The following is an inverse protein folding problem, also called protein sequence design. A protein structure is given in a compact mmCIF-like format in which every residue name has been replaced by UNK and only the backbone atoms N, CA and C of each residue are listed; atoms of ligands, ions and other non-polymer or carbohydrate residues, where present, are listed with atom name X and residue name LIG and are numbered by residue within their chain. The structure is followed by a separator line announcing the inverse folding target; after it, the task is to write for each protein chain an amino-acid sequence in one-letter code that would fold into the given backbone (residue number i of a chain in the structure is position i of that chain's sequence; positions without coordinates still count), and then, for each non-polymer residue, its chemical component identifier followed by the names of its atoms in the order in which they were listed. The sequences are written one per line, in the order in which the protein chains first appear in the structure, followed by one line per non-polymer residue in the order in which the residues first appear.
data_IF_478117051901
#
_entry.id   IF_478117051901
#
_cell.length_a   1.000
_cell.length_b   1.000
_cell.length_c   1.000
_cell.angle_alpha   90.00
_cell.angle_beta   90.00
_cell.angle_gamma   90.00
#
_symmetry.space_group_name_H-M   'P 1'
#
loop_
_entity.id
_entity.type
_entity.pdbx_description
1 polymer ?
#
# COMPACT_ATOMS: atom_id res chain seq x y z
N UNK A 1 -33.89 45.98 34.39
CA UNK A 1 -33.92 46.77 35.91
C UNK A 1 -32.21 46.30 36.41
N UNK A 2 -31.69 47.25 37.35
CA UNK A 2 -30.74 47.51 37.66
C UNK A 2 -30.32 47.01 39.45
N UNK A 3 -29.69 46.05 39.87
CA UNK A 3 -29.37 45.83 41.47
C UNK A 3 -28.19 45.93 41.52
N UNK A 4 -27.75 47.34 41.96
CA UNK A 4 -25.96 47.55 43.01
C UNK A 4 -26.66 47.38 44.64
N UNK A 5 -25.09 46.94 44.89
CA UNK A 5 -25.04 46.85 46.83
C UNK A 5 -23.54 46.26 46.68
N UNK A 6 -22.56 47.29 47.11
CA UNK A 6 -21.75 47.96 48.00
C UNK A 6 -21.84 46.85 49.74
N UNK A 7 -20.78 47.09 50.10
CA UNK A 7 -19.58 47.20 50.29
C UNK A 7 -18.69 47.22 51.49
N UNK A 8 -17.61 46.31 52.20
CA UNK A 8 -16.63 46.55 52.98
C UNK A 8 -15.53 45.60 52.66
N UNK A 9 -14.57 46.24 53.59
CA UNK A 9 -13.89 46.51 54.57
C UNK A 9 -13.75 45.50 55.56
N UNK A 10 -12.16 46.11 56.28
CA UNK A 10 -11.26 46.18 56.22
C UNK A 10 -10.24 45.71 57.51
N UNK A 11 -8.84 46.32 57.63
CA UNK A 11 -7.85 46.79 56.72
C UNK A 11 -6.45 46.48 57.28
N UNK A 12 -5.27 46.44 56.23
CA UNK A 12 -3.77 46.83 56.76
C UNK A 12 -2.86 45.54 57.27
N UNK A 13 -1.85 45.02 56.57
CA UNK A 13 -0.76 44.53 57.11
C UNK A 13 0.11 44.96 55.98
N UNK A 14 1.22 45.75 56.67
CA UNK A 14 2.51 45.86 56.10
C UNK A 14 3.71 45.24 55.89
N UNK A 15 4.56 45.04 54.59
CA UNK A 15 5.44 44.19 54.50
C UNK A 15 6.26 44.41 53.43
N UNK A 16 7.40 44.97 53.60
CA UNK A 16 7.94 45.69 51.79
C UNK A 16 9.52 45.08 51.71
N UNK A 17 9.80 44.00 51.69
CA UNK A 17 11.34 43.82 51.00
C UNK A 17 11.40 43.82 49.83
N UNK A 18 12.45 44.65 49.28
CA UNK A 18 13.11 44.51 47.85
C UNK A 18 13.61 43.41 47.00
N UNK A 19 13.15 43.25 45.72
CA UNK A 19 14.00 42.87 44.96
C UNK A 19 15.44 41.52 45.00
N UNK A 20 14.73 40.55 44.34
CA UNK A 20 15.83 39.79 43.60
C UNK A 20 14.94 38.73 42.32
N UNK A 21 15.37 39.15 41.42
CA UNK A 21 14.60 38.27 40.23
C UNK A 21 15.67 37.28 39.78
N UNK A 22 15.70 36.02 39.77
CA UNK A 22 15.76 34.96 39.15
C UNK A 22 14.59 34.62 37.82
N UNK A 23 14.60 34.14 36.21
CA UNK A 23 13.85 33.84 35.93
C UNK A 23 13.39 32.96 36.15
N UNK A 24 11.82 32.65 35.79
CA UNK A 24 11.32 31.53 35.72
C UNK A 24 11.73 30.04 34.86
N UNK A 25 11.01 29.00 35.36
CA UNK A 25 9.79 28.83 34.14
C UNK A 25 8.38 28.94 35.07
N UNK A 26 7.72 30.25 34.09
CA UNK A 26 6.01 29.97 34.22
C UNK A 26 6.15 28.24 34.20
N UNK A 27 4.97 27.49 34.87
CA UNK A 27 4.50 26.24 34.28
C UNK A 27 3.64 26.47 33.30
N UNK A 28 4.04 26.56 32.31
CA UNK A 28 2.90 26.71 31.43
C UNK A 28 1.88 25.67 31.04
N UNK A 29 0.87 25.64 31.42
CA UNK A 29 -0.39 24.77 31.28
C UNK A 29 -0.13 24.20 29.84
N UNK A 30 0.54 22.70 28.96
CA UNK A 30 0.88 22.35 27.58
C UNK A 30 -0.47 21.61 27.73
N UNK A 31 -1.20 22.30 26.83
CA UNK A 31 -2.10 22.50 25.62
C UNK A 31 -1.18 22.12 24.78
N UNK A 32 -0.66 20.55 25.13
CA UNK A 32 0.14 19.96 23.63
C UNK A 32 -1.44 19.88 22.53
N UNK A 33 -1.32 20.54 21.60
CA UNK A 33 -2.49 20.51 20.55
C UNK A 33 -2.84 19.13 20.78
N UNK A 34 -4.37 18.54 20.57
CA UNK A 34 -4.57 16.88 20.03
C UNK A 34 -4.14 16.91 18.38
N UNK A 35 -3.14 17.06 18.54
CA UNK A 35 -2.41 16.33 16.34
C UNK A 35 -3.30 14.90 16.85
N UNK A 36 -4.34 14.58 16.40
CA UNK A 36 -5.50 13.21 16.68
C UNK A 36 -4.10 12.34 15.83
N UNK A 37 -3.90 11.62 16.82
CA UNK A 37 -2.75 10.44 16.83
C UNK A 37 -3.08 9.70 15.70
N UNK A 38 -2.27 9.73 14.16
CA UNK A 38 -2.46 8.92 12.99
C UNK A 38 -3.56 7.48 13.23
N UNK A 39 -4.75 7.44 13.08
CA UNK A 39 -5.14 6.49 13.39
C UNK A 39 -4.35 4.96 12.69
N UNK A 40 -4.23 4.19 13.55
CA UNK A 40 -3.03 2.73 13.32
C UNK A 40 -3.65 2.34 11.89
N UNK A 41 -2.43 2.18 11.06
CA UNK A 41 -2.82 1.03 9.59
C UNK A 41 -3.75 0.24 9.54
N UNK A 42 -4.35 -0.25 10.21
CA UNK A 42 -5.15 -1.34 10.57
C UNK A 42 -6.41 -1.05 10.35
N UNK A 43 -6.55 0.49 11.55
CA UNK A 43 -8.13 0.87 11.15
C UNK A 43 -8.19 1.48 10.50
N UNK A 44 -7.07 2.32 9.68
CA UNK A 44 -7.64 3.08 8.24
C UNK A 44 -8.08 1.96 7.32
N UNK A 45 -6.97 0.93 7.20
CA UNK A 45 -7.49 -0.13 5.91
C UNK A 45 -8.88 -1.22 6.05
N UNK A 46 -9.29 -1.13 7.43
CA UNK A 46 -10.46 -1.92 7.22
C UNK A 46 -11.52 -0.76 7.38
N UNK A 47 -11.70 0.66 7.96
CA UNK A 47 -12.44 1.39 7.49
C UNK A 47 -12.68 1.40 6.24
N UNK A 48 -11.47 1.48 5.24
CA UNK A 48 -11.86 1.73 3.84
C UNK A 48 -12.01 0.40 3.41
N UNK A 49 -12.05 -0.67 3.69
CA UNK A 49 -12.37 -1.78 3.20
C UNK A 49 -14.23 -2.18 3.52
N UNK A 50 -14.45 -1.45 4.71
CA UNK A 50 -15.84 -1.81 5.22
C UNK A 50 -16.96 -0.98 3.89
N UNK A 51 -16.14 -0.18 3.33
CA UNK A 51 -16.91 1.38 3.04
C UNK A 51 -16.61 0.70 1.62
N UNK A 52 -16.07 -0.21 1.11
CA UNK A 52 -15.86 -0.37 -0.43
C UNK A 52 -16.51 -2.10 -0.22
N UNK A 53 -16.88 -2.35 0.51
CA UNK A 53 -18.08 -3.65 0.67
C UNK A 53 -19.25 -3.05 0.98
N UNK A 54 -19.66 -1.86 1.15
CA UNK A 54 -20.99 -0.94 1.25
C UNK A 54 -21.23 -0.42 -0.12
N UNK A 55 -20.38 -0.88 -1.13
CA UNK A 55 -20.00 0.33 -2.59
C UNK A 55 -20.05 1.75 -2.70
N UNK A 56 -19.86 1.92 -1.05
CA UNK A 56 -20.05 3.66 -0.60
C UNK A 56 -18.67 4.26 -0.53
N UNK A 57 -18.20 4.80 -2.20
CA UNK A 57 -17.28 5.50 -2.56
C UNK A 57 -17.03 6.67 -1.51
N UNK A 58 -18.26 7.53 -1.27
CA UNK A 58 -17.84 8.90 -0.69
C UNK A 58 -17.57 8.40 0.91
N UNK A 59 -17.43 7.27 1.55
CA UNK A 59 -17.04 7.25 3.15
C UNK A 59 -15.67 6.78 2.42
N UNK A 60 -15.61 5.67 1.43
CA UNK A 60 -14.41 5.26 0.83
C UNK A 60 -13.12 6.47 0.79
N UNK A 61 -13.59 7.61 0.33
CA UNK A 61 -12.79 8.87 -0.26
C UNK A 61 -12.18 9.49 1.08
N UNK A 62 -12.72 9.17 2.20
CA UNK A 62 -12.62 10.28 3.77
C UNK A 62 -11.20 9.12 3.98
N UNK A 63 -11.00 7.99 3.90
CA UNK A 63 -9.66 7.06 4.52
C UNK A 63 -9.05 6.50 3.27
N UNK A 64 -8.87 7.03 2.19
CA UNK A 64 -8.06 7.08 0.98
C UNK A 64 -7.84 8.08 -0.10
N UNK A 65 -7.13 8.27 -1.05
CA UNK A 65 -6.31 8.98 -2.01
C UNK A 65 -7.25 8.46 -2.75
N UNK A 66 -8.09 9.44 -4.19
CA UNK A 66 -8.74 9.35 -5.17
C UNK A 66 -8.16 8.05 -5.61
N UNK A 67 -7.07 7.80 -6.51
CA UNK A 67 -6.23 7.27 -6.57
C UNK A 67 -6.25 5.87 -6.40
N UNK A 68 -5.76 5.30 -4.75
CA UNK A 68 -6.58 4.56 -4.25
C UNK A 68 -7.80 3.73 -3.96
N UNK A 69 -8.60 4.92 -4.25
CA UNK A 69 -10.46 4.65 -4.26
C UNK A 69 -10.62 4.12 -5.77
N UNK A 70 -9.79 4.63 -6.21
CA UNK A 70 -10.26 4.24 -8.05
C UNK A 70 -9.79 3.26 -8.19
N UNK A 71 -8.71 2.70 -7.72
CA UNK A 71 -7.93 0.92 -7.97
C UNK A 71 -8.82 0.27 -7.04
N UNK A 72 -9.48 0.16 -6.42
CA UNK A 72 -10.31 -0.45 -5.07
C UNK A 72 -11.76 -0.75 -5.77
N UNK A 73 -12.16 0.35 -6.38
CA UNK A 73 -13.64 -0.12 -6.63
C UNK A 73 -13.23 -0.18 -8.08
N UNK A 74 -12.40 -0.78 -8.64
CA UNK A 74 -12.37 -1.31 -10.15
C UNK A 74 -11.65 -2.63 -10.15
N UNK A 75 -11.63 -3.16 -8.91
CA UNK A 75 -11.33 -4.33 -8.39
C UNK A 75 -12.26 -5.45 -9.15
N UNK A 76 -11.91 -6.30 -10.17
CA UNK A 76 -12.68 -7.53 -10.77
C UNK A 76 -13.34 -8.92 -9.99
N UNK A 77 -12.27 -9.18 -8.60
CA UNK A 77 -12.85 -10.17 -7.85
C UNK A 77 -13.97 -9.43 -6.71
N UNK A 78 -14.49 -10.72 -6.26
CA UNK A 78 -15.46 -10.44 -5.05
C UNK A 78 -14.20 -9.78 -3.67
N UNK A 79 -14.73 -9.46 -2.62
CA UNK A 79 -14.09 -9.25 -1.83
C UNK A 79 -13.60 -10.18 -1.03
N UNK A 80 -11.93 -9.79 -0.60
CA UNK A 80 -11.54 -10.68 0.07
C UNK A 80 -11.92 -10.91 1.78
N UNK A 81 -11.94 -12.19 1.62
CA UNK A 81 -13.00 -13.14 3.12
C UNK A 81 -11.99 -12.58 4.63
N UNK A 82 -10.69 -12.65 4.43
CA UNK A 82 -9.75 -12.30 5.73
C UNK A 82 -9.00 -11.27 5.82
N UNK A 83 -8.66 -10.48 6.85
CA UNK A 83 -7.98 -9.64 6.97
C UNK A 83 -6.60 -10.53 7.75
N UNK A 84 -5.42 -10.29 6.93
CA UNK A 84 -4.04 -10.71 7.47
C UNK A 84 -3.14 -10.06 8.01
N UNK A 85 -3.61 -9.05 8.91
CA UNK A 85 -2.65 -8.06 9.11
C UNK A 85 -1.96 -7.00 8.84
N UNK A 86 -1.17 -6.06 9.26
CA UNK A 86 -0.20 -5.03 8.42
C UNK A 86 1.09 -5.34 9.30
N UNK A 87 2.09 -5.60 8.33
CA UNK A 87 3.26 -5.22 7.96
C UNK A 87 3.68 -3.89 7.94
N UNK A 88 4.45 -2.79 9.19
CA UNK A 88 4.78 -1.68 8.93
C UNK A 88 3.17 -0.54 9.04
N UNK A 89 3.27 -0.19 7.56
CA UNK A 89 1.66 0.35 7.10
C UNK A 89 1.37 -0.48 6.14
N UNK A 90 1.76 -1.46 5.53
CA UNK A 90 1.22 -2.06 4.37
C UNK A 90 0.16 -3.26 4.78
N UNK A 91 -1.12 -3.19 4.87
CA UNK A 91 -1.94 -4.10 5.70
C UNK A 91 -2.57 -4.85 4.09
N UNK A 92 -2.87 -6.13 4.92
CA UNK A 92 -3.65 -6.94 3.82
C UNK A 92 -4.63 -7.92 4.19
N UNK A 93 -5.24 -7.75 3.32
CA UNK A 93 -6.61 -8.73 2.57
C UNK A 93 -6.57 -9.75 2.27
N UNK A 94 -7.00 -11.20 2.19
CA UNK A 94 -7.15 -12.50 1.66
C UNK A 94 -8.19 -12.98 1.74
N UNK A 95 -8.04 -13.46 -0.05
CA UNK A 95 -8.29 -14.69 -0.17
C UNK A 95 -8.51 -15.68 0.52
N UNK A 96 -9.40 -16.85 1.10
CA UNK A 96 -9.45 -17.95 1.24
C UNK A 96 -10.68 -18.94 0.79
N UNK A 97 -11.91 -18.13 0.40
CA UNK A 97 -13.16 -18.85 -0.32
C UNK A 97 -12.60 -19.12 -2.06
N UNK A 98 -11.74 -18.13 -2.16
CA UNK A 98 -11.47 -18.20 -4.18
C UNK A 98 -10.08 -18.28 -4.10
N UNK A 99 -9.15 -18.81 -5.19
CA UNK A 99 -8.06 -18.91 -5.83
C UNK A 99 -7.76 -18.01 -6.76
N UNK A 100 -7.32 -16.47 -6.90
CA UNK A 100 -7.01 -15.85 -8.03
C UNK A 100 -5.28 -15.99 -8.11
N UNK A 101 -5.01 -15.46 -9.33
CA UNK A 101 -3.96 -15.32 -9.99
C UNK A 101 -2.71 -14.63 -9.18
N UNK A 102 -1.55 -14.64 -9.18
CA UNK A 102 -0.70 -13.31 -8.45
C UNK A 102 -0.15 -13.90 -7.01
N UNK A 103 1.34 -13.51 -6.40
CA UNK A 103 1.71 -13.80 -4.92
C UNK A 103 0.47 -12.93 -3.74
N UNK A 104 -0.10 -11.78 -4.33
CA UNK A 104 -1.01 -11.17 -3.59
C UNK A 104 -2.00 -11.41 -2.56
N UNK A 105 -2.98 -12.81 -3.60
CA UNK A 105 -3.91 -13.51 -3.16
C UNK A 105 -5.48 -12.73 -2.82
N UNK A 106 -5.39 -11.64 -2.83
CA UNK A 106 -6.67 -10.20 -2.31
C UNK A 106 -5.76 -9.11 -2.72
N UNK A 107 -6.23 -8.01 -1.77
CA UNK A 107 -5.80 -6.86 -1.80
C UNK A 107 -4.62 -6.24 -0.29
N UNK A 108 -3.88 -5.43 -0.69
CA UNK A 108 -3.22 -4.68 -0.63
C UNK A 108 -3.14 -3.22 -0.50
N UNK A 109 -3.03 -3.13 1.05
CA UNK A 109 -3.24 -0.65 1.10
C UNK A 109 -1.81 -0.54 2.07
N UNK A 110 -1.46 0.18 1.02
CA UNK A 110 -0.32 0.99 1.63
C UNK A 110 -1.26 2.44 2.40
N UNK A 111 -0.96 2.47 3.92
CA UNK A 111 -1.24 3.65 4.37
C UNK A 111 0.16 4.82 4.40
N UNK A 112 -0.39 5.66 4.63
CA UNK A 112 0.53 7.20 4.70
C UNK A 112 -0.02 8.32 5.52
N UNK A 113 0.09 8.69 6.43
CA UNK A 113 -0.21 9.37 7.62
C UNK A 113 -1.60 8.70 7.76
N UNK A 114 -2.86 9.63 7.67
CA UNK A 114 -4.09 9.14 8.01
C UNK A 114 -4.81 8.34 7.22
N UNK A 115 -4.61 7.94 5.50
CA UNK A 115 -5.45 7.32 4.28
C UNK A 115 -4.51 6.22 3.90
N UNK A 116 -4.69 5.64 2.90
CA UNK A 116 -4.46 5.10 2.25
C UNK A 116 -4.20 5.33 0.91
N UNK A 117 -2.72 5.00 0.88
CA UNK A 117 -2.14 6.33 -0.08
C UNK A 117 -2.00 5.39 -1.55
N UNK A 118 -1.38 3.94 -1.33
CA UNK A 118 -1.74 3.00 -2.75
C UNK A 118 -2.63 1.53 -2.59
N UNK A 119 -3.24 1.21 -3.29
CA UNK A 119 -3.81 0.08 -3.46
C UNK A 119 -3.25 -0.93 -4.42
N UNK A 120 -2.98 -2.24 -4.17
CA UNK A 120 -2.47 -3.39 -4.86
C UNK A 120 -3.54 -4.16 -5.16
N UNK A 121 -3.66 -4.39 -6.31
CA UNK A 121 -5.06 -5.67 -6.01
C UNK A 121 -5.01 -6.89 -7.43
N UNK A 122 -4.75 -8.13 -7.03
CA UNK A 122 -4.97 -9.48 -7.89
C UNK A 122 -5.51 -9.25 -9.14
N UNK A 123 -4.52 -9.89 -10.41
CA UNK A 123 -4.92 -9.53 -11.87
C UNK A 123 -5.84 -10.03 -12.57
N UNK A 124 -7.06 -9.64 -13.05
CA UNK A 124 -7.44 -11.25 -13.91
C UNK A 124 -7.01 -10.34 -15.49
N UNK A 125 -5.65 -11.45 -15.78
CA UNK A 125 -4.71 -11.34 -17.60
C UNK A 125 -4.97 -11.89 -18.36
N UNK A 126 -6.25 -11.30 -18.85
CA UNK A 126 -6.28 -12.39 -20.53
C UNK A 126 -5.63 -12.74 -21.57
N UNK A 127 -4.31 -12.38 -21.44
CA UNK A 127 -3.27 -12.76 -22.57
C UNK A 127 -1.85 -12.80 -21.55
N UNK A 128 -0.95 -13.82 -21.98
CA UNK A 128 0.16 -14.32 -20.68
C UNK A 128 1.40 -13.20 -21.45
N UNK A 129 1.61 -12.16 -22.19
CA UNK A 129 2.18 -11.30 -22.56
C UNK A 129 2.08 -10.51 -21.75
N UNK A 130 0.84 -9.68 -21.10
CA UNK A 130 0.35 -8.67 -20.31
C UNK A 130 1.07 -9.08 -18.63
N UNK A 131 0.46 -10.53 -18.20
CA UNK A 131 1.59 -10.62 -16.71
C UNK A 131 2.91 -10.75 -16.82
N UNK A 132 3.58 -10.89 -18.06
CA UNK A 132 5.04 -11.09 -18.49
C UNK A 132 5.84 -9.42 -18.50
N UNK A 133 4.87 -8.79 -19.15
CA UNK A 133 5.20 -7.70 -19.11
C UNK A 133 4.64 -6.44 -17.71
N UNK A 134 3.81 -6.80 -17.26
CA UNK A 134 3.51 -6.58 -16.10
C UNK A 134 4.67 -6.94 -15.11
N UNK A 135 5.15 -8.11 -14.47
CA UNK A 135 6.09 -8.10 -13.87
C UNK A 135 7.42 -7.48 -14.19
N UNK A 136 8.03 -7.37 -15.37
CA UNK A 136 8.98 -6.65 -15.66
C UNK A 136 8.68 -5.17 -15.57
N UNK A 137 7.75 -4.72 -15.60
CA UNK A 137 7.37 -3.24 -15.82
C UNK A 137 7.61 -2.67 -14.13
N UNK A 138 7.16 -3.68 -13.50
CA UNK A 138 7.10 -3.64 -11.97
C UNK A 138 8.63 -3.88 -11.59
N UNK A 139 9.28 -4.48 -12.01
CA UNK A 139 10.93 -4.62 -11.69
C UNK A 139 11.69 -3.51 -12.16
N UNK A 140 11.06 -2.84 -13.03
CA UNK A 140 11.77 -1.37 -13.69
C UNK A 140 11.41 -0.63 -12.69
N UNK A 141 10.49 -0.80 -11.78
CA UNK A 141 9.83 0.21 -11.18
C UNK A 141 10.29 0.24 -9.88
N UNK A 142 11.34 -0.83 -9.35
CA UNK A 142 11.66 -1.88 -8.04
C UNK A 142 10.39 -1.82 -7.20
N UNK A 143 9.19 -1.94 -7.53
CA UNK A 143 7.55 -2.30 -7.45
C UNK A 143 7.02 -3.67 -6.97
N UNK A 144 7.39 -4.27 -5.81
CA UNK A 144 7.75 -5.52 -5.38
C UNK A 144 6.33 -5.90 -5.41
N UNK A 145 5.12 -4.97 -4.92
CA UNK A 145 4.05 -4.96 -4.86
C UNK A 145 3.05 -4.97 -6.02
N UNK A 146 3.60 -4.66 -7.02
CA UNK A 146 3.14 -4.68 -8.24
C UNK A 146 3.44 -5.70 -9.08
N UNK A 147 4.25 -6.21 -8.66
CA UNK A 147 5.11 -7.90 -8.89
C UNK A 147 4.17 -8.56 -8.64
N UNK A 148 3.34 -8.83 -7.08
CA UNK A 148 2.80 -9.45 -6.72
C UNK A 148 1.57 -9.50 -6.96
N UNK A 149 0.88 -8.43 -7.88
CA UNK A 149 -0.28 -8.42 -8.88
C UNK A 149 -0.63 -9.58 -9.81
N UNK A 150 0.67 -9.38 -10.31
CA UNK A 150 0.79 -10.33 -11.60
C UNK A 150 1.46 -11.44 -11.83
N UNK A 151 2.26 -11.93 -10.64
CA UNK A 151 3.60 -13.00 -10.62
C UNK A 151 3.17 -13.30 -9.56
N UNK A 152 3.44 -14.61 -8.94
CA UNK A 152 3.57 -15.78 -8.11
C UNK A 152 4.96 -15.38 -7.07
N UNK A 153 4.79 -15.19 -5.84
CA UNK A 153 5.74 -15.00 -5.31
C UNK A 153 7.05 -15.49 -5.44
N UNK A 154 7.32 -16.46 -5.54
CA UNK A 154 8.91 -17.09 -6.13
C UNK A 154 9.43 -16.80 -6.95
N UNK A 155 8.13 -15.66 -8.54
CA UNK A 155 8.98 -15.54 -9.91
C UNK A 155 9.17 -13.84 -9.28
N UNK A 156 8.40 -13.28 -8.48
CA UNK A 156 8.52 -11.72 -7.94
C UNK A 156 10.29 -11.80 -6.81
N UNK A 157 9.99 -13.07 -5.99
CA UNK A 157 11.40 -13.61 -5.39
C UNK A 157 12.77 -13.45 -6.59
N UNK A 158 12.30 -14.36 -6.86
CA UNK A 158 13.91 -14.51 -8.47
C UNK A 158 14.09 -13.33 -8.73
N UNK A 159 12.99 -12.35 -9.89
CA UNK A 159 13.78 -11.40 -10.05
C UNK A 159 13.91 -10.03 -9.40
N UNK A 160 13.51 -9.61 -8.35
CA UNK A 160 14.09 -9.20 -7.71
C UNK A 160 15.42 -8.98 -6.73
N UNK A 161 15.73 -10.60 -6.62
CA UNK A 161 17.25 -9.92 -6.40
C UNK A 161 18.32 -9.05 -6.62
N UNK A 162 18.01 -9.17 -8.54
CA UNK A 162 18.94 -8.21 -8.36
C UNK A 162 18.23 -6.66 -8.78
N UNK A 163 18.63 -5.42 -9.02
CA UNK A 163 17.68 -4.56 -9.58
C UNK A 163 17.73 -4.31 -10.87
N UNK A 164 16.67 -3.62 -11.24
CA UNK A 164 16.81 -3.22 -12.68
C UNK A 164 17.74 -1.96 -12.59
N UNK A 165 18.77 -2.06 -13.45
CA UNK A 165 19.74 -1.15 -14.29
C UNK A 165 19.05 -0.61 -15.30
N UNK A 166 18.94 0.70 -15.39
CA UNK A 166 18.52 1.88 -16.92
C UNK A 166 20.07 2.05 -17.50
N UNK A 167 21.30 1.78 -17.26
CA UNK A 167 22.56 1.73 -17.69
C UNK A 167 23.49 0.71 -18.02
N UNK A 168 22.38 -0.60 -17.71
CA UNK A 168 23.09 -2.13 -17.81
C UNK A 168 22.41 -2.40 -19.20
N UNK A 169 22.91 -4.12 -19.23
CA UNK A 169 22.19 -5.07 -20.03
C UNK A 169 21.13 -4.31 -20.59
N UNK A 170 20.65 -4.63 -22.35
CA UNK A 170 19.25 -3.97 -22.78
C UNK A 170 18.38 -5.46 -22.69
N UNK A 171 17.22 -5.16 -22.44
CA UNK A 171 16.49 -6.06 -22.07
C UNK A 171 15.50 -6.17 -23.37
N UNK A 172 15.06 -6.77 -24.55
CA UNK A 172 14.23 -7.03 -25.93
C UNK A 172 13.07 -7.91 -25.88
N UNK A 173 12.04 -7.40 -25.85
CA UNK A 173 11.12 -8.86 -25.51
C UNK A 173 10.77 -9.77 -26.76
N UNK A 174 10.69 -10.70 -26.92
CA UNK A 174 10.70 -11.52 -28.05
C UNK A 174 9.59 -12.38 -28.60
N UNK A 175 8.47 -11.71 -27.29
CA UNK A 175 7.19 -12.34 -27.53
C UNK A 175 6.79 -13.54 -26.64
N UNK A 176 5.81 -14.51 -26.25
CA UNK A 176 5.86 -15.55 -26.05
C UNK A 176 5.30 -16.42 -26.64
N UNK A 177 5.91 -17.59 -26.59
CA UNK A 177 6.25 -19.29 -27.21
C UNK A 177 4.73 -20.04 -26.03
N UNK A 178 3.94 -21.12 -27.19
CA UNK A 178 3.50 -22.07 -26.17
C UNK A 178 4.17 -23.08 -25.35
N UNK A 179 3.67 -23.51 -24.22
CA UNK A 179 4.97 -24.39 -23.67
C UNK A 179 4.14 -25.45 -22.70
N UNK A 180 4.30 -26.37 -22.17
CA UNK A 180 3.79 -27.35 -21.07
C UNK A 180 2.94 -26.77 -20.23
N UNK A 181 1.72 -26.70 -19.74
CA UNK A 181 1.41 -26.18 -18.91
C UNK A 181 0.50 -24.21 -18.59
N UNK A 182 1.23 -24.10 -20.05
CA UNK A 182 1.46 -22.79 -20.33
C UNK A 182 2.07 -21.60 -21.39
N UNK A 183 2.87 -20.52 -21.15
CA UNK A 183 3.38 -20.28 -22.19
C UNK A 183 4.83 -19.51 -21.69
N UNK A 184 5.40 -19.51 -22.23
CA UNK A 184 7.41 -19.22 -21.67
C UNK A 184 7.76 -17.60 -22.63
N UNK A 185 7.48 -16.62 -21.74
CA UNK A 185 7.58 -15.30 -22.01
C UNK A 185 9.06 -14.80 -22.39
N UNK A 186 9.53 -14.04 -23.49
CA UNK A 186 11.31 -14.56 -23.29
C UNK A 186 11.52 -12.54 -23.49
N UNK A 187 12.79 -12.48 -22.90
CA UNK A 187 13.48 -11.28 -22.81
C UNK A 187 14.88 -11.72 -23.67
N UNK A 188 15.85 -11.82 -24.51
CA UNK A 188 17.04 -11.13 -24.65
C UNK A 188 17.58 -10.13 -24.35
N UNK A 189 19.28 -10.22 -24.12
CA UNK A 189 19.89 -9.17 -23.67
C UNK A 189 21.43 -9.27 -24.19
N UNK A 190 22.54 -9.24 -23.95
CA UNK A 190 23.69 -9.30 -23.97
C UNK A 190 24.28 -10.08 -22.68
N UNK A 191 24.63 -11.30 -23.21
CA UNK A 191 24.80 -12.16 -21.99
C UNK A 191 23.52 -13.41 -21.95
N UNK A 192 22.56 -13.66 -23.15
CA UNK A 192 21.84 -14.42 -22.74
C UNK A 192 20.26 -14.06 -23.21
N UNK A 193 19.42 -14.85 -22.12
CA UNK A 193 18.04 -14.44 -22.03
C UNK A 193 17.66 -14.78 -20.99
N UNK A 194 16.05 -14.16 -20.57
CA UNK A 194 15.42 -14.36 -19.73
C UNK A 194 13.78 -14.86 -19.81
N UNK A 195 13.63 -16.17 -19.43
CA UNK A 195 12.13 -16.75 -19.65
C UNK A 195 11.40 -16.44 -18.78
N UNK A 196 10.34 -15.53 -18.63
CA UNK A 196 9.07 -15.67 -17.48
C UNK A 196 8.06 -16.74 -17.94
N UNK A 197 8.06 -17.85 -17.43
CA UNK A 197 7.12 -19.71 -17.33
C UNK A 197 5.55 -18.81 -16.74
N UNK A 198 4.95 -18.45 -17.63
CA UNK A 198 3.91 -17.98 -17.37
C UNK A 198 2.72 -19.03 -17.16
N UNK A 199 1.44 -19.28 -16.20
CA UNK A 199 0.38 -20.24 -16.50
C UNK A 199 -0.92 -19.43 -15.87
N UNK A 200 -1.75 -20.84 -15.96
CA UNK A 200 -3.34 -20.07 -15.92
C UNK A 200 -3.84 -20.57 -17.09
N UNK A 201 -4.92 -19.21 -17.56
CA UNK A 201 -6.06 -19.49 -19.11
C UNK A 201 -6.69 -18.21 -18.81
N UNK A 202 -7.30 -18.08 -20.37
CA UNK A 202 -7.59 -17.19 -21.01
C UNK A 202 -9.39 -16.71 -19.36
N UNK A 203 -9.85 -17.68 -19.05
CA UNK A 203 -10.90 -17.69 -18.07
C UNK A 203 -10.61 -16.94 -16.50
N UNK A 204 -9.10 -17.88 -16.03
CA UNK A 204 -8.80 -17.95 -14.72
C UNK A 204 -7.82 -16.58 -14.47
N UNK A 205 -7.48 -15.82 -15.63
CA UNK A 205 -6.47 -15.29 -15.77
C UNK A 205 -5.12 -16.24 -16.00
N UNK A 206 -4.02 -14.81 -15.77
CA UNK A 206 -2.56 -15.19 -16.69
C UNK A 206 -1.80 -15.26 -15.26
N UNK A 207 -0.69 -15.46 -15.01
CA UNK A 207 0.19 -14.97 -13.65
C UNK A 207 1.72 -15.39 -14.19
N UNK A 208 2.68 -15.19 -13.63
CA UNK A 208 4.37 -15.79 -13.87
C UNK A 208 4.40 -16.22 -13.23
N UNK A 209 4.67 -17.83 -13.06
CA UNK A 209 4.93 -18.55 -11.93
C UNK A 209 5.93 -19.21 -11.18
N UNK A 210 7.17 -18.78 -12.87
CA UNK A 210 8.59 -19.03 -12.83
C UNK A 210 9.12 -18.22 -13.58
N UNK A 211 10.40 -17.99 -13.08
CA UNK A 211 11.72 -17.53 -13.96
C UNK A 211 13.17 -17.95 -14.22
N UNK A 212 12.89 -18.45 -15.59
CA UNK A 212 14.57 -19.21 -15.85
C UNK A 212 15.68 -18.05 -16.39
N UNK A 213 16.73 -18.26 -16.57
CA UNK A 213 17.79 -17.63 -17.08
C UNK A 213 18.46 -18.36 -18.55
N UNK A 214 18.72 -18.17 -19.39
CA UNK A 214 20.17 -19.12 -20.33
C UNK A 214 20.91 -17.82 -20.64
N UNK A 215 22.13 -18.47 -20.46
CA UNK A 215 23.36 -17.91 -20.96
C UNK A 215 23.91 -18.66 -22.17
N UNK A 216 24.46 -17.54 -23.05
CA UNK A 216 24.91 -18.02 -24.22
C UNK A 216 26.46 -18.47 -23.94
#
# INVERSE_FOLDING_TARGET
MIKRSVLVGAAVAAGATLTLLPSGPASASAQAGAFAAAPAPAKTARALFNAWQRGDRAAAARYALPAAVKTLFAYPYRAPDEFAGCVRNACRFVHTSVRVPGGLNGVLMIVSGSKVAKVYTSRHLSAPSAAAKGLFTAWKRHDRDAGLEVAATKAVATLFRTRYDAHGVRYYYQGCTAEPKGYSCAWSYEGGAMLMHVRGSRAAGYQVASIGYIAD
#
